data_IF_993081693444
#
_entry.id   IF_993081693444
#
_cell.length_a   1.000
_cell.length_b   1.000
_cell.length_c   1.000
_cell.angle_alpha   90.00
_cell.angle_beta   90.00
_cell.angle_gamma   90.00
#
_symmetry.space_group_name_H-M   'P 1'
#
loop_
_entity.id
_entity.type
_entity.pdbx_description
1 polymer ?
#
# COMPACT_ATOMS: atom_id res chain seq x y z
N UNK A 1 -2.69 34.26 21.60
CA UNK A 1 -3.66 33.23 20.76
C UNK A 1 -2.61 32.32 20.61
N UNK A 2 -3.08 30.80 20.38
CA UNK A 2 -2.01 29.61 19.80
C UNK A 2 -1.77 29.87 18.73
N UNK A 3 -0.67 29.11 18.19
CA UNK A 3 -0.48 28.66 17.06
C UNK A 3 -1.61 27.79 16.12
N UNK A 4 -2.39 27.11 17.00
CA UNK A 4 -3.76 26.76 15.78
C UNK A 4 -4.43 27.72 15.75
N UNK A 5 -5.06 28.82 17.07
CA UNK A 5 -5.71 30.02 16.11
C UNK A 5 -4.96 30.85 15.19
N UNK A 6 -3.97 30.91 15.38
CA UNK A 6 -3.64 31.95 13.97
C UNK A 6 -3.29 31.25 12.73
N UNK A 7 -3.23 30.13 12.61
CA UNK A 7 -3.15 28.40 11.36
C UNK A 7 -4.85 29.21 10.93
N UNK A 8 -5.66 29.24 12.01
CA UNK A 8 -7.33 28.82 11.21
C UNK A 8 -7.71 30.23 10.96
N UNK A 9 -7.23 31.34 11.66
CA UNK A 9 -7.62 32.87 11.44
C UNK A 9 -7.15 32.98 10.28
N UNK A 10 -5.68 32.92 9.38
CA UNK A 10 -5.17 32.86 8.63
C UNK A 10 -6.02 33.11 7.02
N UNK A 11 -6.38 32.97 6.17
CA UNK A 11 -6.30 33.35 4.57
C UNK A 11 -5.81 32.09 4.23
N UNK A 12 -6.50 31.49 3.21
CA UNK A 12 -5.86 30.17 2.59
C UNK A 12 -4.64 30.51 1.58
N UNK A 13 -4.67 31.75 1.05
CA UNK A 13 -4.04 32.25 -0.19
C UNK A 13 -2.74 32.57 0.87
N UNK A 14 -2.65 33.03 1.68
CA UNK A 14 -1.57 33.25 2.99
C UNK A 14 -0.72 32.20 3.57
N UNK A 15 -1.71 31.08 3.55
CA UNK A 15 -1.12 30.00 4.44
C UNK A 15 -0.60 29.17 2.96
N UNK A 16 -0.76 28.88 2.08
CA UNK A 16 -0.49 28.47 0.79
C UNK A 16 0.96 28.97 0.43
N UNK A 17 0.67 30.72 0.22
CA UNK A 17 1.90 30.79 0.24
C UNK A 17 3.09 31.04 1.17
N UNK A 18 2.86 30.52 2.29
CA UNK A 18 4.07 30.86 3.56
C UNK A 18 4.07 29.34 3.43
N UNK A 19 3.68 28.55 3.35
CA UNK A 19 4.50 27.19 3.21
C UNK A 19 5.01 26.75 1.67
N UNK A 20 4.47 27.43 0.58
CA UNK A 20 5.86 27.45 -0.43
C UNK A 20 6.79 28.24 -0.29
N UNK A 21 6.87 29.10 0.65
CA UNK A 21 8.00 30.02 0.57
C UNK A 21 9.13 29.14 1.48
N UNK A 22 8.55 28.26 2.65
CA UNK A 22 9.46 27.46 3.48
C UNK A 22 9.92 26.46 2.92
N UNK A 23 9.30 25.76 2.06
CA UNK A 23 9.36 24.48 0.93
C UNK A 23 10.48 24.70 -0.03
N UNK A 24 10.44 26.11 -0.51
CA UNK A 24 11.12 26.75 -1.67
C UNK A 24 12.88 27.39 -1.07
N UNK A 25 12.39 27.63 0.12
CA UNK A 25 13.73 28.06 0.89
C UNK A 25 14.83 26.41 1.50
N UNK A 26 14.18 25.27 1.57
CA UNK A 26 14.86 24.14 1.56
C UNK A 26 15.20 23.56 0.68
N UNK A 27 14.08 23.12 -0.47
CA UNK A 27 14.37 22.32 -1.73
C UNK A 27 14.11 22.87 -3.07
N UNK A 28 14.37 24.35 -3.24
CA UNK A 28 13.90 25.27 -4.08
C UNK A 28 12.59 24.85 -4.96
N UNK A 29 12.61 24.96 -6.66
CA UNK A 29 11.00 24.63 -7.37
C UNK A 29 11.26 22.90 -7.01
N UNK A 30 12.22 21.87 -6.80
CA UNK A 30 12.43 20.69 -7.49
C UNK A 30 11.35 19.70 -6.44
N UNK A 31 10.84 19.44 -7.18
CA UNK A 31 9.40 18.21 -6.66
C UNK A 31 9.68 16.76 -7.47
N UNK A 32 9.74 15.80 -6.40
CA UNK A 32 10.53 14.04 -6.30
C UNK A 32 8.96 13.65 -6.62
N UNK A 33 8.80 12.69 -7.30
CA UNK A 33 7.81 11.57 -6.94
C UNK A 33 8.50 10.01 -7.16
N UNK A 34 7.97 8.90 -7.18
CA UNK A 34 8.00 7.63 -7.32
C UNK A 34 6.88 6.93 -8.49
N UNK A 35 7.05 6.41 -9.30
CA UNK A 35 5.79 5.57 -9.92
C UNK A 35 6.36 4.52 -9.12
N UNK A 36 4.82 3.88 -9.01
CA UNK A 36 4.88 2.52 -8.45
C UNK A 36 3.65 2.00 -8.99
N UNK A 37 3.81 0.82 -9.16
CA UNK A 37 2.66 -0.65 -9.13
C UNK A 37 2.20 -0.97 -8.29
N UNK A 38 0.76 -1.07 -8.36
CA UNK A 38 -0.21 -1.39 -7.09
C UNK A 38 -0.52 -2.60 -7.35
N UNK A 39 0.24 -2.99 -6.53
CA UNK A 39 -0.26 -4.95 -6.34
C UNK A 39 -1.40 -5.09 -4.80
N UNK A 40 -2.44 -5.38 -5.36
CA UNK A 40 -3.39 -5.92 -4.11
C UNK A 40 -3.78 -7.03 -3.65
N UNK A 41 -2.29 -7.33 -2.87
CA UNK A 41 -2.00 -8.97 -2.59
C UNK A 41 -3.31 -9.60 -1.70
N UNK A 42 -4.26 -8.85 -0.82
CA UNK A 42 -5.47 -9.10 -0.61
C UNK A 42 -6.38 -8.21 -0.12
N UNK A 43 -7.85 -8.35 -1.09
CA UNK A 43 -8.51 -7.55 -0.46
C UNK A 43 -9.48 -7.69 0.78
N UNK A 44 -9.07 -8.92 0.82
CA UNK A 44 -9.78 -9.27 3.00
C UNK A 44 -8.86 -8.65 3.79
N UNK A 45 -9.90 -7.94 4.87
CA UNK A 45 -9.56 -7.26 5.85
C UNK A 45 -10.54 -7.81 7.18
N UNK A 46 -9.36 -7.96 8.19
CA UNK A 46 -9.88 -8.39 9.49
C UNK A 46 -11.02 -7.14 10.08
N UNK A 47 -10.39 -5.44 9.71
CA UNK A 47 -10.83 -4.17 10.07
C UNK A 47 -12.42 -3.97 9.53
N UNK A 48 -13.13 -3.44 10.39
CA UNK A 48 -14.20 -2.48 8.93
C UNK A 48 -14.53 -1.14 9.53
N UNK A 49 -13.17 -0.54 8.84
CA UNK A 49 -13.10 0.75 8.86
C UNK A 49 -14.43 1.63 7.77
N UNK A 50 -15.04 2.40 8.42
CA UNK A 50 -16.16 3.02 7.75
C UNK A 50 -15.70 3.74 6.77
N UNK A 51 -14.61 4.36 6.61
CA UNK A 51 -14.14 5.30 4.62
C UNK A 51 -13.51 4.18 3.90
N UNK A 52 -13.17 2.89 4.48
CA UNK A 52 -12.67 2.33 3.55
C UNK A 52 -13.27 1.41 2.53
N UNK A 53 -13.19 1.82 1.26
CA UNK A 53 -13.67 0.88 -0.12
C UNK A 53 -12.86 -0.02 -1.07
N UNK A 54 -11.73 -0.48 -0.41
CA UNK A 54 -10.68 -1.44 -0.50
C UNK A 54 -11.45 -2.63 -0.40
N UNK A 55 -11.21 -3.18 0.85
CA UNK A 55 -11.82 -4.04 1.85
C UNK A 55 -13.25 -4.70 0.97
N UNK A 56 -13.08 -6.22 0.50
CA UNK A 56 -13.93 -6.63 0.05
C UNK A 56 -14.46 -8.33 1.08
N UNK A 57 -15.86 -8.77 1.68
CA UNK A 57 -15.86 -9.87 1.60
C UNK A 57 -15.62 -10.87 0.86
N UNK A 58 -15.30 -12.03 1.44
CA UNK A 58 -14.91 -13.22 0.99
C UNK A 58 -15.96 -13.64 -0.49
N UNK A 59 -17.32 -13.30 -0.45
CA UNK A 59 -18.08 -13.62 -1.62
C UNK A 59 -18.07 -13.06 -2.63
N UNK A 60 -17.44 -11.96 -2.76
CA UNK A 60 -16.82 -10.71 -4.01
C UNK A 60 -15.71 -11.28 -4.59
N UNK A 61 -14.75 -12.22 -3.82
CA UNK A 61 -13.14 -12.46 -4.15
C UNK A 61 -13.27 -13.75 -4.80
N UNK A 62 -13.07 -14.02 -5.96
CA UNK A 62 -12.25 -15.57 -6.66
C UNK A 62 -11.64 -16.70 -5.71
N UNK A 63 -10.70 -15.55 -5.04
CA UNK A 63 -9.20 -16.14 -4.37
C UNK A 63 -9.33 -14.58 -2.98
N UNK A 64 -8.68 -15.95 -1.98
CA UNK A 64 -8.65 -14.46 -0.70
C UNK A 64 -7.20 -13.92 -1.25
N UNK A 65 -6.17 -14.40 -1.74
CA UNK A 65 -4.83 -13.91 -1.94
C UNK A 65 -5.07 -14.04 -3.29
N UNK A 66 -4.23 -12.92 -4.36
CA UNK A 66 -3.36 -13.17 -5.47
C UNK A 66 -2.16 -13.91 -5.45
N UNK A 67 -1.85 -14.72 -6.40
CA UNK A 67 -0.85 -16.26 -6.78
C UNK A 67 0.36 -15.17 -6.93
N UNK A 68 1.39 -15.88 -6.67
CA UNK A 68 2.79 -15.13 -7.09
C UNK A 68 3.27 -15.10 -8.33
N UNK A 69 2.13 -16.10 -9.45
CA UNK A 69 1.75 -15.84 -10.87
C UNK A 69 1.53 -14.23 -10.96
N UNK A 70 0.52 -14.19 -10.67
CA UNK A 70 -0.38 -13.02 -10.39
C UNK A 70 0.01 -11.83 -9.93
N UNK A 71 1.03 -11.70 -8.94
CA UNK A 71 1.71 -10.99 -8.21
C UNK A 71 2.81 -10.18 -9.04
N UNK A 72 3.57 -11.30 -9.94
CA UNK A 72 4.88 -11.50 -11.05
C UNK A 72 4.02 -10.48 -12.36
N UNK A 73 3.46 -10.83 -12.60
CA UNK A 73 2.82 -10.22 -13.50
C UNK A 73 2.20 -8.95 -13.46
N UNK A 74 1.63 -8.47 -12.34
CA UNK A 74 1.42 -7.42 -12.27
C UNK A 74 2.89 -6.48 -12.13
N UNK A 75 3.65 -6.93 -11.23
CA UNK A 75 5.09 -6.21 -11.26
C UNK A 75 6.03 -6.16 -12.23
N UNK A 76 5.80 -7.48 -12.86
CA UNK A 76 6.73 -7.33 -14.48
C UNK A 76 6.07 -5.92 -15.40
N UNK A 77 4.75 -6.07 -15.47
CA UNK A 77 3.80 -5.05 -16.15
C UNK A 77 4.25 -3.55 -15.92
N UNK A 78 4.81 -3.33 -14.26
CA UNK A 78 5.03 -1.96 -13.67
C UNK A 78 6.29 -2.16 -14.03
N UNK A 79 7.68 -2.53 -13.98
CA UNK A 79 8.56 -2.65 -14.27
C UNK A 79 8.20 -1.90 -16.05
N UNK A 80 7.89 -2.70 -17.12
CA UNK A 80 7.77 -2.12 -18.66
C UNK A 80 7.55 -0.95 -18.55
N UNK A 81 6.66 -0.22 -17.65
CA UNK A 81 5.89 0.85 -17.48
C UNK A 81 6.94 1.63 -16.83
N UNK A 82 8.59 1.79 -16.10
CA UNK A 82 9.03 2.70 -15.89
C UNK A 82 8.39 2.74 -14.54
N UNK A 83 8.24 2.05 -13.16
CA UNK A 83 7.98 1.72 -11.98
C UNK A 83 9.13 1.77 -11.83
N UNK A 84 9.23 2.08 -10.39
CA UNK A 84 10.22 2.10 -9.40
C UNK A 84 10.52 1.23 -8.67
N UNK A 85 8.74 1.33 -8.08
CA UNK A 85 8.50 0.39 -6.26
C UNK A 85 7.28 -0.27 -6.90
N UNK A 86 7.31 -1.49 -6.32
CA UNK A 86 5.52 -2.27 -5.91
C UNK A 86 5.10 -1.74 -4.48
N UNK A 87 4.61 -1.11 -4.62
CA UNK A 87 3.19 -1.14 -3.46
C UNK A 87 2.04 -2.16 -3.06
N UNK A 88 2.51 -2.94 -2.67
CA UNK A 88 1.67 -4.05 -1.50
C UNK A 88 0.40 -3.32 -0.75
N UNK A 89 -0.48 -3.13 -1.34
CA UNK A 89 -1.42 -3.35 -0.51
C UNK A 89 -2.45 -4.54 -0.21
N UNK A 90 -2.67 -3.72 1.08
CA UNK A 90 -3.38 -5.11 1.96
C UNK A 90 -4.56 -5.17 2.91
N UNK A 91 -5.22 -5.79 3.46
CA UNK A 91 -6.22 -5.91 4.35
C UNK A 91 -5.28 -6.53 5.82
N UNK A 92 -5.56 -5.81 6.57
CA UNK A 92 -5.28 -6.29 8.11
C UNK A 92 -5.58 -7.49 7.95
N UNK A 93 -4.61 -8.25 8.26
CA UNK A 93 -4.71 -9.78 9.09
C UNK A 93 -6.09 -10.95 9.13
N UNK A 94 -6.09 -10.92 7.90
CA UNK A 94 -7.65 -11.33 6.88
C UNK A 94 -8.00 -12.64 8.14
N UNK A 95 -6.50 -13.59 8.08
CA UNK A 95 -6.86 -14.61 8.67
C UNK A 95 -7.17 -15.00 10.13
N UNK A 96 -7.49 -14.01 10.84
CA UNK A 96 -7.55 -13.52 12.27
C UNK A 96 -9.39 -13.40 12.13
N UNK A 97 -9.91 -13.15 11.13
CA UNK A 97 -11.20 -13.22 10.74
C UNK A 97 -12.01 -14.28 9.94
N UNK A 98 -11.48 -14.45 8.71
CA UNK A 98 -11.64 -15.21 7.29
C UNK A 98 -10.69 -16.85 7.78
N UNK A 99 -11.60 -17.94 7.87
CA UNK A 99 -10.97 -19.32 7.93
C UNK A 99 -10.90 -19.65 6.20
N UNK A 100 -11.11 -18.58 5.08
CA UNK A 100 -10.90 -19.33 4.20
C UNK A 100 -9.49 -18.37 3.83
N UNK A 101 -8.88 -17.27 4.55
CA UNK A 101 -7.81 -16.96 4.31
C UNK A 101 -7.10 -17.73 5.02
N UNK A 102 -7.19 -18.06 6.27
CA UNK A 102 -6.34 -19.41 7.47
C UNK A 102 -6.32 -20.02 6.31
N UNK A 103 -6.94 -21.10 5.70
CA UNK A 103 -7.07 -22.04 5.02
C UNK A 103 -6.23 -22.12 3.69
N UNK A 104 -5.91 -20.97 3.14
CA UNK A 104 -5.45 -20.62 2.01
C UNK A 104 -3.95 -20.64 2.32
N UNK A 105 -3.61 -19.75 3.07
CA UNK A 105 -2.21 -19.70 3.77
C UNK A 105 -1.31 -20.97 4.35
N UNK A 106 -2.57 -21.96 4.83
CA UNK A 106 -2.04 -23.11 5.90
C UNK A 106 -1.57 -24.22 4.02
N UNK A 107 -2.66 -24.04 3.12
CA UNK A 107 -2.81 -24.85 2.06
C UNK A 107 -0.86 -24.57 1.34
N UNK A 108 -1.01 -23.25 0.85
CA UNK A 108 0.27 -22.78 0.24
C UNK A 108 1.54 -22.68 1.14
N UNK A 109 1.60 -23.10 2.72
CA UNK A 109 2.96 -23.08 3.64
C UNK A 109 3.38 -21.52 4.64
N UNK A 110 2.38 -20.91 4.86
CA UNK A 110 2.68 -20.13 4.99
C UNK A 110 1.77 -19.57 6.84
N UNK A 111 2.33 -19.15 7.35
CA UNK A 111 1.74 -18.84 8.96
C UNK A 111 0.62 -17.82 8.55
N UNK A 112 1.16 -16.85 7.81
CA UNK A 112 0.39 -15.53 8.15
C UNK A 112 0.87 -14.68 6.74
N UNK A 113 -0.36 -13.69 6.97
CA UNK A 113 -0.42 -12.83 5.91
C UNK A 113 0.73 -12.49 5.18
N UNK A 114 1.38 -11.63 6.98
CA UNK A 114 2.96 -10.75 6.76
C UNK A 114 3.77 -11.81 6.31
N UNK A 115 3.65 -13.03 6.15
CA UNK A 115 5.01 -14.30 6.29
C UNK A 115 4.61 -14.51 4.67
N UNK A 116 3.30 -14.35 3.97
CA UNK A 116 3.10 -14.32 2.42
C UNK A 116 3.59 -13.17 1.79
N UNK A 117 3.30 -11.90 2.32
CA UNK A 117 4.07 -10.73 1.60
C UNK A 117 5.61 -10.22 1.79
N UNK A 118 5.94 -10.79 2.70
CA UNK A 118 7.75 -11.34 2.87
C UNK A 118 8.10 -11.87 1.61
N UNK A 119 7.98 -12.99 1.55
CA UNK A 119 8.27 -13.81 0.36
C UNK A 119 7.70 -13.12 -0.83
N UNK A 120 6.30 -12.62 -1.33
CA UNK A 120 6.31 -11.83 -2.42
C UNK A 120 6.85 -10.61 -2.51
N UNK A 121 6.89 -10.10 -2.18
CA UNK A 121 8.46 -8.69 -1.78
C UNK A 121 9.64 -9.34 -2.16
N UNK A 122 10.18 -10.32 -1.32
CA UNK A 122 11.64 -10.91 -1.90
C UNK A 122 11.77 -11.52 -3.49
N UNK A 123 10.55 -12.15 -3.67
CA UNK A 123 10.35 -12.94 -5.07
C UNK A 123 9.74 -11.34 -6.22
N UNK A 124 9.30 -10.22 -5.70
CA UNK A 124 9.32 -9.07 -7.03
C UNK A 124 10.41 -8.29 -6.86
N UNK A 125 11.52 -8.09 -5.76
CA UNK A 125 12.53 -7.53 -5.79
C UNK A 125 13.37 -8.12 -6.76
N UNK A 126 13.53 -9.56 -6.59
CA UNK A 126 14.82 -10.69 -7.20
C UNK A 126 14.41 -10.60 -8.86
N UNK A 127 12.64 -10.69 -8.97
CA UNK A 127 12.73 -10.69 -10.56
C UNK A 127 12.48 -9.41 -11.34
N UNK A 128 12.44 -8.68 -10.87
CA UNK A 128 12.13 -7.34 -11.59
C UNK A 128 13.03 -6.38 -11.23
N UNK A 129 13.40 -6.39 -10.24
CA UNK A 129 14.14 -4.98 -9.49
C UNK A 129 13.62 -3.78 -8.92
N UNK A 130 11.97 -3.88 -8.92
CA UNK A 130 11.37 -3.13 -8.23
C UNK A 130 11.82 -3.25 -6.61
N UNK A 131 11.63 -2.09 -5.94
CA UNK A 131 11.85 -1.82 -4.78
C UNK A 131 10.36 -2.06 -3.62
N UNK A 132 10.11 -3.17 -3.36
CA UNK A 132 9.17 -3.61 -2.59
C UNK A 132 8.57 -2.31 -1.40
N UNK A 133 7.44 -1.97 -1.47
CA UNK A 133 6.60 -0.88 -0.25
C UNK A 133 5.55 -1.38 0.22
N UNK A 134 5.80 -2.11 1.15
CA UNK A 134 4.56 -2.72 2.04
C UNK A 134 3.77 -1.99 2.76
N UNK A 135 2.90 -1.66 2.60
CA UNK A 135 1.34 -1.06 3.42
C UNK A 135 0.31 -2.19 3.72
N UNK A 136 1.11 -2.98 5.15
CA UNK A 136 0.15 -4.08 5.46
C UNK A 136 -0.26 -3.85 6.80
N UNK A 137 -0.89 -2.48 6.86
CA UNK A 137 -1.63 -1.96 8.38
C UNK A 137 -1.15 -1.71 9.37
N UNK A 138 -1.42 -2.08 10.50
CA UNK A 138 -0.60 -2.42 11.43
C UNK A 138 0.21 -3.65 12.00
N UNK A 139 1.62 -3.25 12.10
CA UNK A 139 2.35 -4.68 11.96
C UNK A 139 2.68 -4.85 13.38
#
# INVERSE_FOLDING_TARGET
MSERQRVLATPLDQLLADARAIRDAQFGSRVTYSPKVFIPLTMLCRDKCGYCTFAQPPARLENPYLSAEQVLAIAKQGARMGCHEALFTLGERPELRYDVAKDWLKANGFDSTVHYLHDMAALVLKETGLLPHANAGAL
#
